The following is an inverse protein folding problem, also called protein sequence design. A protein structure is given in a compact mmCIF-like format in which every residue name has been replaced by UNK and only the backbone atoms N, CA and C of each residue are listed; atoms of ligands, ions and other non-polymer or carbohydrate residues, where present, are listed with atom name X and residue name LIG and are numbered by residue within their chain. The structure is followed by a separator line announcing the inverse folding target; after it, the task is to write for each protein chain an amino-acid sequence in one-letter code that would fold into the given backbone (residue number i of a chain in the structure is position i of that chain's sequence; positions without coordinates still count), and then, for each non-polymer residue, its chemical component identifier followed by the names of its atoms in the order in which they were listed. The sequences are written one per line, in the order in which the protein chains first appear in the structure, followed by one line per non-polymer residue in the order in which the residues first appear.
data_IF_145381748576
#
_entry.id   IF_145381748576
#
_cell.length_a   1.000
_cell.length_b   1.000
_cell.length_c   1.000
_cell.angle_alpha   90.00
_cell.angle_beta   90.00
_cell.angle_gamma   90.00
#
_symmetry.space_group_name_H-M   'P 1'
#
loop_
_entity.id
_entity.type
_entity.pdbx_description
1 polymer ?
#
# COMPACT_ATOMS: atom_id res chain seq x y z
N UNK A 1 6.98 -9.08 -28.99
CA UNK A 1 5.37 -8.86 -27.32
C UNK A 1 4.31 -8.67 -28.37
N UNK A 2 3.42 -9.54 -28.08
CA UNK A 2 1.75 -9.11 -28.92
C UNK A 2 1.12 -7.95 -28.38
N UNK A 3 0.47 -7.69 -29.31
CA UNK A 3 -0.86 -6.25 -29.59
C UNK A 3 -1.31 -6.51 -28.38
N UNK A 4 -2.42 -7.63 -27.69
CA UNK A 4 -2.97 -7.74 -26.50
C UNK A 4 -1.80 -6.97 -25.36
N UNK A 5 -0.40 -7.31 -25.25
CA UNK A 5 0.37 -7.23 -23.81
C UNK A 5 0.54 -5.75 -23.92
N UNK A 6 0.83 -4.92 -25.08
CA UNK A 6 0.57 -3.59 -25.09
C UNK A 6 -0.42 -2.98 -24.61
N UNK A 7 -1.96 -3.58 -24.81
CA UNK A 7 -3.18 -3.24 -24.11
C UNK A 7 -3.00 -3.57 -23.03
N UNK A 8 -2.60 -4.59 -22.50
CA UNK A 8 -2.60 -4.83 -21.04
C UNK A 8 -1.28 -3.65 -20.31
N UNK A 9 -0.52 -3.53 -20.87
CA UNK A 9 0.24 -2.54 -20.11
C UNK A 9 0.00 -1.29 -20.46
N UNK A 10 -1.38 -0.77 -21.26
CA UNK A 10 -1.74 0.82 -20.91
C UNK A 10 -2.77 1.09 -20.38
N UNK A 11 -3.46 -0.15 -19.74
CA UNK A 11 -3.75 -0.75 -18.91
C UNK A 11 -3.83 -0.64 -17.00
N UNK A 12 -2.31 -0.62 -17.22
CA UNK A 12 -1.67 -0.59 -15.95
C UNK A 12 -1.13 -1.97 -14.93
N UNK A 13 -1.66 -2.62 -16.35
CA UNK A 13 -1.24 -4.69 -15.95
C UNK A 13 0.35 -4.25 -16.42
N UNK A 14 1.41 -4.36 -15.87
CA UNK A 14 2.61 -4.76 -16.09
C UNK A 14 2.97 -6.14 -15.88
N UNK A 15 3.02 -6.81 -16.89
CA UNK A 15 3.62 -8.35 -16.48
C UNK A 15 4.49 -8.31 -16.04
N UNK A 16 5.68 -8.26 -15.22
CA UNK A 16 6.75 -8.35 -14.77
C UNK A 16 7.41 -7.51 -15.26
N UNK A 17 7.55 -6.44 -14.40
CA UNK A 17 8.83 -5.12 -14.19
C UNK A 17 8.48 -3.84 -13.36
N UNK A 18 7.96 -4.48 -12.24
CA UNK A 18 8.47 -3.09 -11.28
C UNK A 18 8.58 -3.79 -10.31
N UNK A 19 9.29 -4.63 -9.76
CA UNK A 19 9.59 -4.48 -8.19
C UNK A 19 9.84 -3.39 -6.89
N UNK A 20 10.94 -2.69 -7.78
CA UNK A 20 11.20 -1.10 -7.20
C UNK A 20 9.83 -0.54 -6.92
N UNK A 21 9.14 0.01 -7.54
CA UNK A 21 7.75 0.74 -7.14
C UNK A 21 6.33 -0.30 -6.36
N UNK A 22 6.78 -1.00 -6.27
CA UNK A 22 5.40 -1.69 -5.57
C UNK A 22 6.33 -2.04 -4.14
N UNK A 23 7.46 -2.19 -4.01
CA UNK A 23 8.33 -2.71 -2.83
C UNK A 23 8.26 -0.96 -2.02
N UNK A 24 8.54 0.39 -2.78
CA UNK A 24 8.58 1.83 -2.41
C UNK A 24 6.58 1.82 -1.76
N UNK A 25 5.91 1.50 -2.74
CA UNK A 25 4.65 1.53 -1.94
C UNK A 25 4.12 0.87 -1.02
N UNK A 26 4.79 -0.54 -1.01
CA UNK A 26 4.64 -1.57 0.38
C UNK A 26 5.12 -0.74 1.61
N UNK A 27 6.15 -0.03 1.06
CA UNK A 27 7.34 0.61 2.18
C UNK A 27 5.56 2.23 3.06
N UNK A 28 5.50 2.84 2.04
CA UNK A 28 4.94 3.77 2.26
C UNK A 28 3.58 3.34 2.88
N UNK A 29 2.71 1.84 2.81
CA UNK A 29 1.79 1.78 3.12
C UNK A 29 1.57 1.20 4.40
N UNK A 30 2.86 0.52 4.97
CA UNK A 30 3.39 -0.08 6.46
C UNK A 30 3.70 0.74 7.42
N UNK A 31 4.19 1.97 6.83
CA UNK A 31 3.74 3.47 7.25
C UNK A 31 3.01 4.08 7.87
N UNK A 32 1.91 4.29 6.84
CA UNK A 32 0.53 5.23 6.58
C UNK A 32 0.43 5.13 8.13
N UNK A 33 -0.59 6.60 8.15
CA UNK A 33 -1.45 6.70 9.05
C UNK A 33 -2.32 5.47 9.76
N UNK A 34 -2.87 5.51 7.77
CA UNK A 34 -4.16 4.85 7.93
C UNK A 34 -4.36 3.26 8.27
N UNK A 35 -3.06 2.69 7.71
CA UNK A 35 -2.78 1.25 8.29
C UNK A 35 -2.51 1.33 9.53
N UNK A 36 -1.55 1.71 10.20
CA UNK A 36 -1.09 1.93 12.22
C UNK A 36 -2.81 2.38 12.63
N UNK A 37 -3.67 2.90 12.21
CA UNK A 37 -4.87 3.36 12.68
C UNK A 37 -5.49 2.15 12.84
N UNK A 38 -5.91 1.43 11.37
CA UNK A 38 -6.17 0.50 11.42
C UNK A 38 -5.94 -0.95 12.58
N UNK A 39 -4.72 -0.95 12.86
CA UNK A 39 -3.88 -2.30 13.26
C UNK A 39 -4.09 -1.74 14.85
N UNK A 40 -4.12 -0.58 15.49
CA UNK A 40 -4.00 -0.31 16.36
C UNK A 40 -5.35 -0.63 17.11
N UNK A 41 -6.65 -0.40 16.44
CA UNK A 41 -8.17 -0.80 16.33
C UNK A 41 -8.53 -1.87 16.30
N UNK A 42 -7.56 -2.85 15.94
CA UNK A 42 -7.78 -4.20 15.72
C UNK A 42 -8.25 -5.26 17.17
N UNK A 43 -8.90 -5.84 17.50
CA UNK A 43 -8.93 -7.02 18.89
C UNK A 43 -8.82 -8.15 18.63
N UNK A 44 -8.08 -8.42 19.00
CA UNK A 44 -7.46 -9.91 19.35
C UNK A 44 -8.09 -10.74 20.55
N UNK A 45 -9.09 -10.46 20.28
CA UNK A 45 -9.46 -11.37 22.09
C UNK A 45 -8.50 -11.36 23.09
N UNK A 46 -7.90 -10.09 23.08
CA UNK A 46 -7.39 -9.35 24.56
C UNK A 46 -7.66 -8.14 24.47
N UNK A 47 -8.27 -7.43 24.09
CA UNK A 47 -8.81 -5.79 23.97
C UNK A 47 -8.19 -5.46 22.65
N UNK A 48 -8.61 -4.51 22.11
CA UNK A 48 -8.16 -3.51 21.30
C UNK A 48 -6.30 -3.19 21.38
N UNK A 49 -5.76 -3.40 20.02
CA UNK A 49 -4.39 -2.86 20.69
C UNK A 49 -3.89 -1.70 21.33
N UNK A 50 -4.85 -1.12 20.88
CA UNK A 50 -4.16 0.66 21.19
C UNK A 50 -4.76 0.18 23.15
N UNK A 51 -5.92 0.10 23.40
CA UNK A 51 -5.87 -0.25 24.97
C UNK A 51 -4.44 -0.75 25.56
N UNK A 52 -3.86 -1.52 25.23
CA UNK A 52 -2.57 -2.22 25.03
C UNK A 52 -1.85 -1.61 25.18
N UNK A 53 -1.39 -0.76 23.90
CA UNK A 53 -0.64 0.73 23.76
C UNK A 53 -0.72 1.26 24.73
N UNK A 54 -1.73 2.13 25.29
CA UNK A 54 -1.77 3.14 25.71
C UNK A 54 -1.88 2.21 28.16
N UNK A 55 -1.79 0.58 27.81
CA UNK A 55 -1.58 0.17 29.50
C UNK A 55 -0.31 0.70 29.88
N UNK A 56 0.76 0.61 29.78
CA UNK A 56 2.38 0.73 29.65
C UNK A 56 2.29 2.45 29.85
N UNK A 57 1.39 3.66 29.03
CA UNK A 57 1.74 4.87 29.58
C UNK A 57 1.00 4.99 30.20
N UNK A 58 -0.52 4.39 30.61
CA UNK A 58 -0.77 4.87 31.86
C UNK A 58 -0.60 4.32 33.49
N UNK A 59 0.57 3.47 33.10
CA UNK A 59 1.71 3.24 34.22
C UNK A 59 2.55 4.00 34.49
N UNK A 60 3.08 4.68 33.66
CA UNK A 60 4.10 5.44 33.42
C UNK A 60 3.71 7.16 33.98
N UNK A 61 2.61 7.57 33.67
CA UNK A 61 1.79 8.84 33.45
C UNK A 61 0.48 8.66 34.05
N UNK A 62 0.15 8.93 35.11
CA UNK A 62 -0.76 9.26 36.17
C UNK A 62 -1.56 10.62 35.15
N UNK A 63 -1.09 11.15 35.12
CA UNK A 63 -2.01 12.62 34.45
C UNK A 63 -2.78 11.95 33.19
N UNK A 64 -1.93 11.51 32.45
CA UNK A 64 -2.17 11.20 31.02
C UNK A 64 -2.99 9.53 31.51
N UNK A 65 -3.10 9.02 32.26
CA UNK A 65 -3.98 7.79 33.10
C UNK A 65 -5.77 8.60 32.69
N UNK A 66 -5.57 10.04 33.57
CA UNK A 66 -6.22 10.58 33.40
C UNK A 66 -7.67 10.83 32.64
N UNK A 67 -7.06 11.59 32.01
CA UNK A 67 -7.28 12.11 30.56
C UNK A 67 -7.54 10.97 29.55
N UNK A 68 -6.62 9.58 29.95
CA UNK A 68 -7.53 8.60 28.88
C UNK A 68 -8.82 8.03 29.47
N UNK A 69 -8.80 7.83 30.55
CA UNK A 69 -10.14 7.46 31.11
C UNK A 69 -11.40 8.13 30.42
N UNK A 70 -11.40 9.49 31.09
CA UNK A 70 -12.16 10.52 30.79
C UNK A 70 -12.59 10.39 29.16
N UNK A 71 -11.81 9.92 28.50
CA UNK A 71 -11.72 9.84 26.80
C UNK A 71 -12.97 8.67 26.41
N UNK A 72 -12.64 7.80 27.32
CA UNK A 72 -13.39 6.42 26.96
C UNK A 72 -15.36 7.15 26.88
N UNK A 73 -15.93 8.13 27.71
CA UNK A 73 -16.99 8.65 27.43
C UNK A 73 -17.30 9.45 26.58
N UNK A 74 -16.24 9.88 25.82
CA UNK A 74 -15.97 11.42 25.09
C UNK A 74 -16.78 10.90 23.63
N UNK A 75 -16.95 12.53 23.11
CA UNK A 75 -17.19 12.23 21.52
C UNK A 75 -15.84 11.47 20.44
N UNK A 76 -16.65 11.29 19.61
CA UNK A 76 -15.44 10.26 17.83
C UNK A 76 -14.04 10.97 18.20
N UNK A 77 -14.18 12.07 18.06
CA UNK A 77 -13.23 13.66 17.78
C UNK A 77 -12.19 13.07 18.81
N UNK A 78 -12.67 13.04 19.71
CA UNK A 78 -11.60 12.97 21.36
C UNK A 78 -10.66 11.66 20.83
N UNK A 79 -11.15 10.69 20.60
CA UNK A 79 -10.88 9.46 19.98
C UNK A 79 -10.17 9.00 18.91
N UNK A 80 -10.47 9.84 17.95
CA UNK A 80 -9.85 10.16 16.78
C UNK A 80 -8.59 10.71 17.18
N UNK A 81 -8.28 11.84 17.86
CA UNK A 81 -7.00 12.78 18.33
C UNK A 81 -6.33 11.25 19.00
N UNK A 82 -6.93 10.99 20.02
CA UNK A 82 -5.71 10.12 20.70
C UNK A 82 -5.21 8.60 19.83
N UNK A 83 -6.37 8.05 18.70
CA UNK A 83 -5.79 7.17 18.09
C UNK A 83 -4.67 8.27 16.98
N UNK A 84 -4.42 9.46 16.52
CA UNK A 84 -3.76 10.12 16.08
C UNK A 84 -2.50 10.36 16.74
N UNK A 85 -2.56 10.25 17.33
CA UNK A 85 -1.25 10.86 18.54
C UNK A 85 -0.62 9.18 18.73
N UNK A 86 -1.07 8.45 18.71
CA UNK A 86 -0.61 7.30 19.30
C UNK A 86 0.26 6.48 17.66
N UNK A 87 -0.47 6.81 16.48
CA UNK A 87 -0.14 6.82 15.27
C UNK A 87 1.01 7.57 15.07
N UNK A 88 1.30 8.71 14.83
CA UNK A 88 2.57 9.53 15.06
C UNK A 88 3.19 9.04 15.96
N UNK A 89 3.39 8.90 17.13
CA UNK A 89 3.96 8.41 18.14
C UNK A 89 5.05 7.03 17.55
N UNK A 90 3.96 5.87 17.57
CA UNK A 90 4.61 4.43 16.56
C UNK A 90 5.25 4.93 15.65
N UNK A 91 5.25 5.92 14.52
CA UNK A 91 5.51 5.83 13.26
C UNK A 91 7.01 6.54 13.65
N UNK A 92 7.14 7.81 14.12
CA UNK A 92 8.03 7.96 14.44
C UNK A 92 9.36 7.49 15.57
N UNK A 93 8.88 6.85 16.42
CA UNK A 93 9.87 6.73 17.86
C UNK A 93 9.94 4.58 17.31
N UNK A 94 8.87 4.08 17.27
CA UNK A 94 9.05 2.59 17.21
C UNK A 94 8.60 1.65 15.91
N UNK A 95 8.52 2.69 14.38
CA UNK A 95 8.33 1.89 13.69
C UNK A 95 9.53 1.80 12.40
N UNK A 96 10.04 1.39 11.81
CA UNK A 96 10.95 1.40 10.97
C UNK A 96 10.63 0.99 9.78
N UNK A 97 10.96 0.84 8.02
CA UNK A 97 10.78 0.45 7.08
C UNK A 97 11.61 0.78 6.48
N UNK A 98 12.67 0.31 6.03
CA UNK A 98 14.06 0.54 5.00
C UNK A 98 13.93 -0.37 3.71
N UNK A 99 14.00 -0.16 2.73
CA UNK A 99 14.04 -0.48 0.83
C UNK A 99 15.80 -0.62 0.81
N UNK A 100 15.79 -1.77 0.60
CA UNK A 100 17.01 -1.80 -0.14
C UNK A 100 17.38 -1.67 -1.50
N UNK A 101 17.30 -0.70 -2.02
CA UNK A 101 17.04 -0.10 -3.66
C UNK A 101 18.13 -1.28 -4.78
N UNK A 102 18.96 -1.92 -3.53
CA UNK A 102 20.07 -3.08 -4.64
C UNK A 102 19.32 -4.55 -4.88
N UNK A 103 18.76 -5.03 -3.56
CA UNK A 103 18.33 -6.23 -3.13
C UNK A 103 16.75 -5.98 -3.41
N UNK A 104 16.13 -4.58 -3.86
CA UNK A 104 14.58 -4.81 -3.52
C UNK A 104 13.74 -5.63 -2.17
N UNK A 105 14.70 -5.70 -1.47
CA UNK A 105 14.31 -5.96 -0.28
C UNK A 105 13.77 -5.03 0.74
N UNK A 106 12.65 -4.98 1.50
CA UNK A 106 11.82 -4.65 2.73
C UNK A 106 12.08 -4.80 3.30
N UNK A 107 13.24 -4.34 4.79
CA UNK A 107 13.11 -4.56 6.28
C UNK A 107 11.83 -4.05 6.87
N UNK A 108 11.31 -4.15 7.50
CA UNK A 108 10.37 -3.84 8.08
C UNK A 108 10.84 -4.10 10.13
N UNK A 109 10.56 -3.07 10.95
CA UNK A 109 10.84 -3.29 12.15
C UNK A 109 9.62 -2.63 13.34
N UNK A 110 9.22 -3.04 13.97
CA UNK A 110 8.40 -2.61 15.23
C UNK A 110 9.51 -2.73 16.68
N UNK A 111 9.21 -1.92 17.14
CA UNK A 111 9.86 -1.98 18.52
C UNK A 111 8.87 -1.54 19.50
N UNK A 112 9.11 -2.20 20.69
CA UNK A 112 8.15 -1.80 22.02
C UNK A 112 8.72 -2.59 23.05
N UNK A 113 7.83 -2.18 24.10
CA UNK A 113 8.23 -2.82 25.72
C UNK A 113 7.39 -3.73 26.02
N UNK A 114 6.04 -4.27 25.58
CA UNK A 114 5.04 -4.92 25.94
C UNK A 114 5.56 -6.39 24.31
N UNK A 115 6.02 -7.61 24.18
CA UNK A 115 6.87 -8.53 23.37
C UNK A 115 5.19 -8.91 22.43
N UNK A 116 4.17 -9.47 23.42
CA UNK A 116 2.88 -9.73 22.84
C UNK A 116 2.33 -8.54 21.77
N UNK A 117 2.61 -7.14 22.20
CA UNK A 117 1.86 -6.55 21.47
C UNK A 117 3.12 -5.52 20.26
N UNK A 118 4.06 -5.69 20.76
CA UNK A 118 4.94 -5.85 19.41
C UNK A 118 4.78 -6.89 18.16
N UNK A 119 4.63 -8.13 18.75
CA UNK A 119 4.31 -9.24 17.93
C UNK A 119 2.84 -8.72 17.20
N UNK A 120 2.05 -8.63 17.79
CA UNK A 120 0.47 -8.40 17.08
C UNK A 120 0.51 -7.82 16.26
N UNK A 121 1.08 -6.43 16.57
CA UNK A 121 1.19 -5.34 16.31
C UNK A 121 2.02 -5.16 14.92
N UNK A 122 2.83 -5.68 14.79
CA UNK A 122 3.41 -6.42 13.26
C UNK A 122 2.95 -7.24 12.76
N UNK A 123 2.48 -8.25 12.93
CA UNK A 123 1.42 -9.27 12.32
C UNK A 123 -0.03 -8.40 11.50
N UNK A 124 -0.30 -7.55 12.20
CA UNK A 124 -1.76 -6.75 11.95
C UNK A 124 -1.05 -5.97 11.32
N UNK A 125 -0.07 -5.00 10.59
CA UNK A 125 0.20 -4.33 9.79
C UNK A 125 0.63 -4.83 8.57
N UNK A 126 1.51 -6.07 8.55
CA UNK A 126 1.54 -6.79 7.06
C UNK A 126 0.45 -7.15 6.82
N UNK A 127 -0.68 -8.13 7.23
CA UNK A 127 -2.32 -8.15 7.41
C UNK A 127 -2.67 -7.10 6.50
N UNK A 128 -2.95 -6.26 7.18
CA UNK A 128 -3.86 -4.84 6.59
C UNK A 128 -3.04 -4.60 4.97
N UNK A 129 -1.74 -4.42 5.28
CA UNK A 129 -0.82 -4.14 3.73
C UNK A 129 -1.13 -5.64 2.74
N UNK A 130 -1.38 -6.80 3.10
CA UNK A 130 -1.58 -7.15 2.09
C UNK A 130 -2.82 -7.60 1.33
N UNK A 131 -4.00 -6.79 2.53
CA UNK A 131 -5.28 -7.39 2.12
C UNK A 131 -5.39 -5.95 1.51
N UNK A 132 -4.89 -4.21 1.71
CA UNK A 132 -4.93 -3.34 0.97
C UNK A 132 -4.58 -3.65 -0.47
N UNK A 133 -3.07 -4.06 -0.82
CA UNK A 133 -2.61 -4.04 -1.88
C UNK A 133 -4.16 -5.00 -3.12
N UNK A 134 -3.97 -6.32 -1.96
CA UNK A 134 -5.11 -7.69 -2.81
C UNK A 134 -6.20 -6.94 -3.32
N UNK A 135 -7.01 -6.19 -2.52
CA UNK A 135 -8.20 -5.10 -2.68
C UNK A 135 -8.32 -3.99 -3.24
N UNK A 136 -7.00 -3.74 -3.74
CA UNK A 136 -6.46 -2.34 -4.82
C UNK A 136 -6.85 -3.05 -6.08
N UNK A 137 -5.60 -4.47 -6.09
CA UNK A 137 -5.66 -5.14 -7.64
C UNK A 137 -6.30 -5.12 -8.46
N UNK A 138 -7.32 -6.19 -7.19
CA UNK A 138 -8.72 -6.75 -7.18
C UNK A 138 -9.77 -5.45 -8.03
N UNK A 139 -9.52 -4.20 -7.18
CA UNK A 139 -10.94 -3.45 -7.93
C UNK A 139 -10.30 -2.80 -9.30
N UNK A 140 -8.77 -2.50 -9.73
CA UNK A 140 -8.44 -2.17 -10.63
C UNK A 140 -8.85 -3.60 -11.71
N UNK A 141 -8.53 -5.01 -11.56
CA UNK A 141 -8.38 -5.98 -12.39
C UNK A 141 -9.96 -6.05 -12.42
N UNK A 142 -11.28 -5.85 -11.55
CA UNK A 142 -12.57 -6.08 -12.28
C UNK A 142 -13.02 -4.12 -13.01
N UNK A 143 -12.28 -3.25 -12.69
CA UNK A 143 -12.34 -2.28 -13.77
C UNK A 143 -11.55 -2.70 -15.11
N UNK A 144 -10.81 -3.60 -15.02
CA UNK A 144 -10.32 -3.73 -16.76
C UNK A 144 -10.81 -4.85 -17.54
N UNK A 145 -11.48 -5.83 -16.52
CA UNK A 145 -12.26 -6.93 -17.24
C UNK A 145 -14.15 -6.45 -17.62
N UNK A 146 -14.39 -5.32 -16.66
CA UNK A 146 -15.38 -4.74 -17.20
C UNK A 146 -15.34 -3.51 -18.63
N UNK A 147 -14.17 -3.03 -18.95
CA UNK A 147 -13.73 -2.34 -19.94
C UNK A 147 -13.57 -3.19 -21.09
N UNK A 148 -12.68 -4.47 -21.26
CA UNK A 148 -12.87 -5.46 -22.04
C UNK A 148 -14.03 -6.35 -22.71
N UNK A 149 -15.21 -6.12 -21.28
CA UNK A 149 -16.32 -6.85 -21.86
C UNK A 149 -16.99 -5.52 -22.51
N UNK A 150 -17.32 -4.50 -22.34
CA UNK A 150 -17.61 -3.47 -22.66
C UNK A 150 -17.42 -3.29 -24.46
N UNK A 151 -15.76 -3.38 -24.57
CA UNK A 151 -15.31 -3.54 -25.80
C UNK A 151 -15.80 -4.53 -27.00
N UNK A 152 -15.74 -5.86 -26.19
CA UNK A 152 -16.02 -7.45 -26.88
C UNK A 152 -17.55 -6.65 -27.83
N UNK A 153 -18.34 -6.47 -26.32
CA UNK A 153 -19.52 -6.46 -26.84
C UNK A 153 -19.56 -5.26 -28.04
N UNK A 154 -19.31 -3.97 -27.87
CA UNK A 154 -18.85 -3.16 -29.20
C UNK A 154 -18.76 -3.76 -30.20
N UNK A 155 -18.04 -4.52 -30.17
CA UNK A 155 -16.94 -4.87 -31.49
C UNK A 155 -17.79 -5.77 -32.01
N UNK A 156 -18.77 -6.57 -31.31
CA UNK A 156 -19.30 -8.10 -31.72
C UNK A 156 -21.01 -7.07 -31.86
N UNK A 157 -21.19 -6.69 -31.66
CA UNK A 157 -22.33 -5.62 -32.16
C UNK A 157 -21.68 -4.47 -33.65
N UNK A 158 -20.69 -4.30 -33.97
CA UNK A 158 -20.07 -3.87 -34.80
C UNK A 158 -20.09 -4.90 -36.33
N UNK A 159 -19.61 -6.03 -35.63
CA UNK A 159 -19.54 -7.43 -36.35
C UNK A 159 -20.71 -7.26 -37.23
N UNK A 160 -21.92 -7.75 -36.26
CA UNK A 160 -23.33 -8.04 -36.78
C UNK A 160 -24.09 -7.06 -37.88
N UNK A 161 -22.76 -5.35 -37.33
CA UNK A 161 -23.68 -4.64 -38.31
C UNK A 161 -23.15 -4.31 -39.64
N UNK A 162 -22.24 -4.77 -39.57
CA UNK A 162 -20.95 -5.17 -41.09
C UNK A 162 -21.80 -6.22 -41.74
N UNK A 163 -21.91 -7.26 -41.10
CA UNK A 163 -22.20 -8.46 -41.34
C UNK A 163 -23.58 -8.09 -42.38
N UNK A 164 -24.80 -7.48 -41.94
CA UNK A 164 -26.05 -6.78 -42.03
C UNK A 164 -25.85 -5.75 -43.59
N UNK A 165 -25.07 -5.03 -43.45
CA UNK A 165 -24.45 -3.94 -44.40
C UNK A 165 -23.85 -5.05 -45.22
N UNK A 166 -22.96 -6.18 -45.38
CA UNK A 166 -22.85 -6.80 -46.60
C UNK A 166 -23.69 -7.80 -47.39
N UNK A 167 -24.44 -8.35 -46.67
CA UNK A 167 -25.63 -9.51 -46.81
C UNK A 167 -26.57 -8.30 -48.10
N UNK A 168 -26.90 -7.00 -47.43
CA UNK A 168 -27.98 -6.13 -47.98
C UNK A 168 -27.20 -5.92 -49.29
N UNK A 169 -25.76 -5.05 -49.58
CA UNK A 169 -25.44 -5.06 -50.68
C UNK A 169 -24.79 -6.08 -51.77
N UNK A 170 -24.86 -7.52 -51.17
CA UNK A 170 -24.82 -8.70 -51.75
C UNK A 170 -26.15 -8.81 -52.53
N UNK A 171 -27.21 -8.93 -51.47
CA UNK A 171 -28.82 -9.37 -51.92
C UNK A 171 -28.78 -8.19 -53.31
N UNK A 172 -28.42 -6.72 -53.19
CA UNK A 172 -29.48 -5.48 -54.04
C UNK A 172 -28.04 -5.59 -55.29
N UNK A 173 -26.97 -6.11 -55.18
CA UNK A 173 -26.20 -6.28 -56.50
C UNK A 173 -25.95 -7.60 -56.73
N UNK A 174 -25.95 -8.95 -57.40
CA UNK A 174 -26.06 -10.26 -57.46
C UNK A 174 -25.84 -9.88 -58.63
N UNK A 175 -25.72 -9.17 -59.98
CA UNK A 175 -24.80 -8.90 -61.13
C UNK A 175 -23.78 -8.13 -60.50
N UNK A 176 -22.74 -8.15 -59.86
CA UNK A 176 -21.79 -6.65 -59.78
C UNK A 176 -20.82 -6.55 -61.49
N UNK A 177 -21.14 -5.80 -62.17
CA UNK A 177 -20.53 -5.79 -63.40
C UNK A 177 -19.80 -4.32 -63.43
N UNK A 178 -20.14 -3.20 -62.61
CA UNK A 178 -19.02 -2.16 -62.36
C UNK A 178 -18.00 -2.26 -61.22
N UNK A 179 -16.48 -2.37 -61.58
CA UNK A 179 -15.42 -2.26 -60.88
C UNK A 179 -15.69 -1.28 -59.60
N UNK A 180 -16.33 0.11 -59.69
CA UNK A 180 -16.68 0.98 -58.36
C UNK A 180 -17.77 -0.42 -57.17
N UNK A 181 -18.23 -0.89 -57.71
CA UNK A 181 -19.39 -1.83 -56.98
C UNK A 181 -18.56 -3.15 -56.28
N UNK A 182 -17.45 -3.61 -56.99
CA UNK A 182 -16.61 -4.57 -56.46
C UNK A 182 -15.75 -3.99 -54.98
N UNK A 183 -15.17 -2.42 -56.06
CA UNK A 183 -14.75 -1.63 -54.59
C UNK A 183 -15.23 -1.86 -53.33
N UNK A 184 -16.39 -1.46 -53.14
CA UNK A 184 -17.17 -1.17 -52.29
C UNK A 184 -17.33 -2.43 -51.53
N UNK A 185 -17.33 -3.77 -52.37
CA UNK A 185 -17.40 -4.68 -51.47
C UNK A 185 -16.27 -5.47 -50.61
N UNK A 186 -15.26 -5.23 -51.74
CA UNK A 186 -13.86 -5.21 -50.83
C UNK A 186 -13.71 -4.64 -49.84
N UNK A 187 -14.27 -3.38 -49.81
CA UNK A 187 -13.90 -2.26 -48.29
C UNK A 187 -15.20 -3.05 -47.04
N UNK A 188 -15.55 -2.87 -46.98
CA UNK A 188 -16.84 -3.86 -46.86
C UNK A 188 -16.25 -5.00 -45.80
N UNK A 189 -15.96 -5.67 -46.57
CA UNK A 189 -14.93 -7.28 -46.57
C UNK A 189 -13.83 -7.02 -45.41
N UNK A 190 -13.40 -6.35 -46.21
CA UNK A 190 -11.76 -5.61 -44.94
C UNK A 190 -12.40 -4.87 -43.72
N UNK A 191 -13.10 -4.38 -43.78
CA UNK A 191 -13.47 -3.75 -42.56
C UNK A 191 -14.10 -4.89 -41.51
N UNK A 192 -15.08 -5.53 -41.97
CA UNK A 192 -15.63 -6.81 -41.26
C UNK A 192 -14.44 -7.68 -40.28
N UNK A 193 -13.57 -7.92 -41.65
CA UNK A 193 -12.05 -8.88 -40.81
C UNK A 193 -10.98 -8.06 -40.11
N UNK A 194 -10.75 -6.69 -40.32
CA UNK A 194 -10.43 -6.13 -39.46
C UNK A 194 -10.99 -5.86 -38.37
N UNK A 195 -12.31 -5.74 -38.15
CA UNK A 195 -12.87 -5.85 -37.22
C UNK A 195 -13.21 -7.01 -36.39
N UNK A 196 -13.20 -8.28 -36.48
CA UNK A 196 -13.01 -9.85 -36.10
C UNK A 196 -11.80 -9.95 -35.16
N UNK A 197 -10.68 -9.70 -36.45
CA UNK A 197 -9.47 -9.14 -35.68
C UNK A 197 -9.35 -8.72 -34.06
N UNK A 198 -9.69 -7.44 -34.41
CA UNK A 198 -9.71 -6.73 -33.12
C UNK A 198 -10.59 -7.64 -32.62
N UNK A 199 -11.94 -8.09 -32.33
CA UNK A 199 -12.42 -8.98 -31.11
C UNK A 199 -11.74 -9.90 -30.72
N UNK A 200 -11.05 -10.81 -31.95
CA UNK A 200 -10.44 -12.07 -31.37
C UNK A 200 -9.26 -11.59 -29.84
N UNK A 201 -8.46 -10.14 -30.36
CA UNK A 201 -7.57 -9.63 -29.51
C UNK A 201 -7.85 -9.13 -28.00
N UNK A 202 -9.55 -8.49 -28.42
CA UNK A 202 -10.40 -8.49 -27.27
C UNK A 202 -10.48 -9.40 -26.30
N UNK A 203 -10.95 -10.53 -27.02
CA UNK A 203 -11.78 -11.40 -26.43
C UNK A 203 -10.53 -12.19 -25.86
N UNK A 204 -9.50 -12.25 -25.81
CA UNK A 204 -8.11 -13.28 -25.35
C UNK A 204 -7.82 -12.00 -24.43
N UNK A 205 -7.85 -11.00 -24.56
CA UNK A 205 -7.37 -10.27 -23.28
C UNK A 205 -8.20 -9.79 -22.27
N UNK A 206 -9.71 -9.95 -22.25
CA UNK A 206 -10.46 -10.29 -21.47
C UNK A 206 -10.15 -11.50 -20.71
N UNK A 207 -9.95 -12.72 -21.41
CA UNK A 207 -10.12 -13.91 -20.88
C UNK A 207 -8.82 -13.85 -19.75
N UNK A 208 -7.68 -13.27 -20.28
CA UNK A 208 -6.60 -13.57 -19.87
C UNK A 208 -6.67 -11.67 -18.08
N UNK A 209 -7.72 -11.03 -18.74
CA UNK A 209 -7.88 -10.33 -17.38
C UNK A 209 -9.03 -11.46 -16.78
N UNK A 210 -9.32 -12.06 -16.80
CA UNK A 210 -10.19 -12.76 -15.68
C UNK A 210 -9.88 -13.40 -14.66
N UNK A 211 -8.66 -14.30 -15.41
CA UNK A 211 -7.59 -15.17 -14.99
C UNK A 211 -6.92 -14.40 -13.95
N UNK A 212 -6.01 -13.62 -14.35
CA UNK A 212 -5.40 -12.38 -13.51
C UNK A 212 -6.06 -12.13 -12.17
N UNK A 213 -7.46 -11.86 -12.55
CA UNK A 213 -8.07 -11.60 -11.34
C UNK A 213 -8.88 -12.67 -10.43
N UNK A 214 -8.80 -13.98 -10.73
CA UNK A 214 -9.19 -15.12 -10.17
C UNK A 214 -7.81 -15.33 -9.10
N UNK A 215 -6.46 -14.96 -9.77
CA UNK A 215 -5.36 -15.62 -9.23
C UNK A 215 -4.45 -14.23 -8.34
N UNK A 216 -5.37 -13.87 -7.84
CA UNK A 216 -4.30 -12.42 -7.31
C UNK A 216 -4.22 -13.28 -6.07
N UNK A 217 -2.54 -12.40 -6.21
CA UNK A 217 -1.86 -12.90 -4.65
C UNK A 217 -0.75 -11.79 -4.23
N UNK A 218 -0.62 -11.75 -3.37
CA UNK A 218 0.02 -10.74 -2.81
C UNK A 218 0.88 -10.29 -3.46
N UNK A 219 1.83 -8.91 -3.71
CA UNK A 219 2.62 -8.46 -4.47
C UNK A 219 4.10 -8.84 -3.94
N UNK A 220 4.26 -9.70 -2.62
CA UNK A 220 5.41 -9.24 -2.12
C UNK A 220 5.80 -11.15 -0.89
N UNK A 221 6.88 -11.12 -1.07
CA UNK A 221 7.20 -12.81 -0.12
C UNK A 221 7.44 -12.43 0.81
N UNK A 222 7.50 -13.14 2.06
CA UNK A 222 8.08 -12.83 3.13
C UNK A 222 9.27 -13.91 3.15
N UNK A 223 10.77 -13.28 3.78
CA UNK A 223 11.93 -14.08 4.11
C UNK A 223 12.03 -14.72 5.07
N UNK A 224 11.45 -13.42 6.17
CA UNK A 224 11.50 -13.76 7.40
C UNK A 224 10.41 -13.41 8.54
N UNK A 225 9.43 -13.77 9.27
CA UNK A 225 8.24 -12.97 10.14
C UNK A 225 8.63 -12.99 11.31
N UNK A 226 8.10 -12.07 12.23
CA UNK A 226 8.42 -11.98 13.49
C UNK A 226 8.16 -13.39 14.37
N UNK A 227 8.89 -14.18 14.82
CA UNK A 227 8.52 -15.43 15.86
C UNK A 227 8.46 -15.30 17.17
N UNK A 228 8.35 -15.75 18.38
CA UNK A 228 8.54 -15.55 19.61
C UNK A 228 9.78 -16.80 19.88
N UNK A 229 10.82 -16.30 20.78
CA UNK A 229 10.48 -14.90 21.49
C UNK A 229 11.28 -13.99 20.57
N UNK A 230 11.14 -12.51 20.57
CA UNK A 230 11.22 -11.58 19.65
C UNK A 230 12.62 -11.26 20.49
N UNK A 231 13.28 -10.56 19.72
CA UNK A 231 15.22 -10.25 20.23
C UNK A 231 14.86 -8.96 21.09
N UNK A 232 15.35 -9.05 22.14
CA UNK A 232 15.66 -8.03 23.07
C UNK A 232 16.64 -7.04 23.05
N UNK A 233 16.02 -6.19 22.37
CA UNK A 233 18.12 -5.38 22.07
C UNK A 233 17.86 -4.51 23.59
N UNK A 234 19.30 -5.00 23.94
CA UNK A 234 19.18 -4.31 25.23
C UNK A 234 20.00 -2.69 24.79
N UNK A 235 19.27 -1.41 25.89
CA UNK A 235 19.77 -0.15 25.63
C UNK A 235 20.78 0.01 25.80
N UNK A 236 21.27 0.73 24.65
CA UNK A 236 23.04 1.17 24.43
C UNK A 236 23.02 1.78 25.67
N UNK A 237 24.07 1.39 26.80
CA UNK A 237 24.50 1.78 27.83
C UNK A 237 25.42 2.99 27.47
N UNK A 238 26.37 3.02 26.30
CA UNK A 238 26.89 4.08 25.78
C UNK A 238 26.50 5.15 25.39
N UNK A 239 24.98 4.89 24.80
CA UNK A 239 24.49 6.31 24.41
C UNK A 239 23.99 7.04 25.62
N UNK A 240 23.45 6.23 26.65
CA UNK A 240 23.05 6.74 28.24
C UNK A 240 24.22 7.20 28.81
N UNK A 241 25.61 6.82 28.90
CA UNK A 241 27.27 7.07 28.92
C UNK A 241 27.32 8.78 28.49
N UNK A 242 27.09 8.52 27.15
CA UNK A 242 27.50 10.21 26.57
C UNK A 242 26.95 11.60 26.84
N UNK A 243 25.12 10.80 27.22
CA UNK A 243 24.31 12.11 27.47
C UNK A 243 24.87 12.59 29.10
N UNK A 244 24.99 11.20 29.78
CA UNK A 244 25.70 11.72 30.75
C UNK A 244 26.29 12.33 31.08
N UNK A 245 27.57 12.15 30.13
CA UNK A 245 28.88 12.71 30.89
C UNK A 245 28.88 14.32 29.83
N UNK A 246 28.09 14.73 28.77
CA UNK A 246 27.97 15.91 28.54
C UNK A 246 27.59 17.02 29.49
N UNK A 247 26.37 16.10 30.15
CA UNK A 247 25.46 17.24 31.15
C UNK A 247 26.32 17.93 32.62
N UNK A 248 27.03 16.03 32.91
CA UNK A 248 28.00 16.21 33.97
C UNK A 248 28.91 17.30 33.44
N UNK A 249 29.60 17.00 32.28
CA UNK A 249 30.83 18.45 32.07
C UNK A 249 29.78 19.69 31.95
N UNK A 250 28.60 20.21 31.21
CA UNK A 250 28.37 21.27 31.22
C UNK A 250 27.65 21.94 33.02
N UNK A 251 27.42 21.20 33.90
CA UNK A 251 27.32 21.44 35.44
C UNK A 251 28.18 22.01 36.09
N UNK A 252 29.69 20.66 35.58
CA UNK A 252 30.83 21.26 36.20
C UNK A 252 31.34 22.34 35.76
N UNK A 253 31.73 22.97 34.20
CA UNK A 253 31.62 24.23 33.95
C UNK A 253 31.08 25.61 34.48
N UNK A 254 29.64 25.76 34.91
CA UNK A 254 28.59 26.23 35.38
C UNK A 254 29.19 26.45 36.94
N UNK A 255 29.65 25.16 37.68
CA UNK A 255 29.81 25.09 39.17
C UNK A 255 31.25 26.40 38.81
N UNK A 256 32.56 25.51 37.93
CA UNK A 256 33.62 26.86 38.18
C UNK A 256 33.61 28.03 37.38
N UNK A 257 32.80 28.53 36.65
CA UNK A 257 31.92 29.62 36.59
C UNK A 257 31.93 30.54 37.71
N UNK A 258 30.84 30.05 38.29
CA UNK A 258 30.11 30.67 39.29
C UNK A 258 31.44 30.80 40.58
N UNK A 259 31.92 29.79 40.79
CA UNK A 259 32.90 29.75 41.85
C UNK A 259 33.47 31.00 41.52
N UNK A 260 34.51 31.15 40.01
CA UNK A 260 35.21 32.17 40.13
C UNK A 260 34.92 33.67 40.08
N UNK A 261 33.52 33.47 39.73
CA UNK A 261 33.02 35.01 40.04
C UNK A 261 32.45 34.94 41.31
N UNK A 262 31.84 34.03 42.43
CA UNK A 262 32.07 34.25 43.54
C UNK A 262 32.96 34.93 44.67
N UNK A 263 34.53 34.35 43.98
CA UNK A 263 35.75 34.55 44.31
C UNK A 263 36.15 36.13 43.89
N UNK A 264 35.79 36.62 42.81
CA UNK A 264 35.60 37.86 42.17
C UNK A 264 34.78 39.01 42.94
N UNK A 265 33.93 38.26 43.38
CA UNK A 265 32.95 39.52 44.70
C UNK A 265 33.65 39.87 45.51
N UNK A 266 33.91 38.80 46.94
CA UNK A 266 34.67 39.16 47.68
C UNK A 266 36.43 39.37 47.92
N UNK A 267 36.19 39.85 47.32
CA UNK A 267 38.04 40.02 47.20
C UNK A 267 38.37 41.81 46.62
N UNK A 268 36.85 42.62 46.25
CA UNK A 268 36.52 43.60 46.53
C UNK A 268 35.63 44.16 47.82
#
# INVERSE_FOLDING_TARGET
MSSAMRLASNFGFSLGGAAGTSSIAVQEHLTSRQNISKALMADLGGGRLMDRYFAYQLEQDPDFAAVYRDSLGMPQRFKDSLITYATLVLNEENLSAVLDEETGMLSFSVQGIDESFVYDLSHELIANTEEAFIDSKREKGKATVAAFQSKVDSLETNIDANLRRLGRYDDQYNALVSSVDKMKRMRLTIDLERTKVAYGEYVKGLEMSKVELMNLEAPFKYFDQPTYPLLKEKGSATKAGVFGSVITGFLLVLFFIGRVEAGNIMAD
#
